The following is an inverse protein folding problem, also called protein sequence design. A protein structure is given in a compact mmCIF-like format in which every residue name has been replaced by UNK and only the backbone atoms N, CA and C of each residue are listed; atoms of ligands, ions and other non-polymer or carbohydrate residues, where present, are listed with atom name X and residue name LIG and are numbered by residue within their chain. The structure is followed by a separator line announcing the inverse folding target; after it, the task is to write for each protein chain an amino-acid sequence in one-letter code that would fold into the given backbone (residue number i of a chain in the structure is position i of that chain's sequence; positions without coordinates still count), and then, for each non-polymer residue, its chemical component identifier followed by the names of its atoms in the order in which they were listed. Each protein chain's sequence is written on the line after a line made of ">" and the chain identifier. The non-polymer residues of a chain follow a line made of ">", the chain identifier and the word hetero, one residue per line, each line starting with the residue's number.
data_IF_275897571979
#
_entry.id   IF_275897571979
#
_cell.length_a   1.000
_cell.length_b   1.000
_cell.length_c   1.000
_cell.angle_alpha   90.00
_cell.angle_beta   90.00
_cell.angle_gamma   90.00
#
_symmetry.space_group_name_H-M   'P 1'
#
loop_
_entity.id
_entity.type
_entity.pdbx_description
1 polymer ?
#
# COMPACT_ATOMS: atom_id res chain seq x y z
N UNK A 1 -40.20 -68.01 31.64
CA UNK A 1 -40.07 -65.95 31.91
C UNK A 1 -39.10 -65.89 31.20
N UNK A 2 -39.12 -65.57 30.54
CA UNK A 2 -38.32 -64.64 29.47
C UNK A 2 -37.02 -64.20 30.03
N UNK A 3 -36.24 -63.71 29.28
CA UNK A 3 -34.96 -63.40 29.22
C UNK A 3 -33.68 -62.88 29.68
N UNK A 4 -32.66 -63.13 29.36
CA UNK A 4 -31.98 -62.62 28.23
C UNK A 4 -30.10 -62.86 28.45
N UNK A 5 -29.83 -63.04 27.32
CA UNK A 5 -28.15 -62.83 27.08
C UNK A 5 -27.40 -62.00 27.28
N UNK A 6 -26.13 -61.95 27.80
CA UNK A 6 -25.00 -61.16 27.72
C UNK A 6 -23.90 -61.04 27.92
N UNK A 7 -23.35 -61.85 27.09
CA UNK A 7 -21.67 -61.86 26.84
C UNK A 7 -20.99 -61.10 26.45
N UNK A 8 -19.94 -60.53 27.37
CA UNK A 8 -19.18 -59.34 26.83
C UNK A 8 -18.50 -59.63 25.97
N UNK A 9 -18.14 -58.32 24.86
CA UNK A 9 -17.30 -58.28 23.99
C UNK A 9 -16.55 -58.19 23.88
N UNK A 10 -16.03 -59.22 22.94
CA UNK A 10 -14.29 -59.50 22.61
C UNK A 10 -13.39 -58.28 22.73
N UNK A 11 -12.35 -57.96 22.94
CA UNK A 11 -10.93 -56.83 23.33
C UNK A 11 -10.45 -56.58 22.11
N UNK A 12 -11.18 -56.52 20.77
CA UNK A 12 -10.50 -56.16 19.70
C UNK A 12 -9.48 -54.48 20.02
N UNK A 13 -8.41 -54.77 19.99
CA UNK A 13 -7.07 -53.37 20.03
C UNK A 13 -7.26 -52.99 18.90
N UNK A 14 -8.20 -52.01 18.77
CA UNK A 14 -8.35 -51.06 17.43
C UNK A 14 -6.97 -50.19 17.67
N UNK A 15 -5.29 -50.79 16.67
CA UNK A 15 -4.55 -49.72 16.47
C UNK A 15 -5.38 -48.85 15.72
N UNK A 16 -4.86 -47.42 16.59
CA UNK A 16 -5.85 -46.38 16.15
C UNK A 16 -4.71 -45.83 15.13
N UNK A 17 -4.93 -45.55 13.66
CA UNK A 17 -3.98 -44.92 12.67
C UNK A 17 -2.96 -43.75 13.58
N UNK A 18 -1.61 -43.87 13.63
CA UNK A 18 -1.03 -42.84 14.21
C UNK A 18 -2.08 -41.54 13.88
N UNK A 19 -2.13 -40.47 14.52
CA UNK A 19 -1.89 -39.31 14.63
C UNK A 19 -0.66 -38.48 13.63
N UNK A 20 -1.12 -38.32 12.51
CA UNK A 20 -0.15 -37.85 11.52
C UNK A 20 0.59 -36.61 12.35
N UNK A 21 1.33 -36.39 12.88
CA UNK A 21 1.84 -35.25 13.01
C UNK A 21 1.53 -33.67 11.74
N UNK A 22 0.63 -33.63 11.20
CA UNK A 22 0.47 -32.84 10.18
C UNK A 22 -0.12 -31.69 10.68
N UNK A 23 -0.11 -31.31 12.15
CA UNK A 23 -0.17 -30.02 12.50
C UNK A 23 0.86 -29.18 13.04
N UNK A 24 1.78 -28.70 12.59
CA UNK A 24 3.09 -27.92 12.36
C UNK A 24 3.79 -27.30 10.84
N UNK A 25 2.51 -26.45 10.70
CA UNK A 25 3.20 -25.13 9.80
C UNK A 25 2.05 -24.46 9.51
N UNK A 26 2.59 -22.89 10.29
CA UNK A 26 1.39 -21.93 10.08
C UNK A 26 1.83 -21.75 8.59
N UNK A 27 0.34 -21.85 7.80
CA UNK A 27 0.59 -21.62 6.39
C UNK A 27 0.52 -20.15 6.28
N UNK A 28 2.21 -19.58 5.71
CA UNK A 28 2.86 -18.23 5.47
C UNK A 28 2.08 -18.10 4.34
N UNK A 29 1.23 -17.23 4.34
CA UNK A 29 0.52 -16.51 3.39
C UNK A 29 0.93 -15.09 3.03
N UNK A 30 1.99 -15.33 2.35
CA UNK A 30 3.04 -14.20 1.82
C UNK A 30 2.39 -13.34 0.64
N UNK A 31 2.62 -12.26 0.75
CA UNK A 31 2.16 -11.04 -0.15
C UNK A 31 3.52 -10.40 -0.49
N UNK A 32 3.94 -10.91 -1.53
CA UNK A 32 5.29 -10.42 -2.14
C UNK A 32 5.40 -9.29 -2.85
N UNK A 33 6.19 -8.13 -2.43
CA UNK A 33 6.32 -7.12 -3.23
C UNK A 33 7.48 -7.56 -4.36
N UNK A 34 7.19 -8.19 -5.28
CA UNK A 34 7.70 -8.25 -6.53
C UNK A 34 8.45 -7.25 -7.66
N UNK A 35 9.92 -7.26 -7.43
CA UNK A 35 10.64 -6.91 -8.65
C UNK A 35 10.82 -8.05 -9.83
N UNK A 36 10.63 -7.59 -11.39
CA UNK A 36 11.05 -8.32 -11.99
C UNK A 36 12.54 -8.13 -12.95
N UNK A 37 13.45 -8.63 -12.60
CA UNK A 37 14.73 -8.62 -12.88
C UNK A 37 14.80 -9.70 -14.24
N UNK A 38 14.62 -9.54 -15.39
CA UNK A 38 14.71 -9.70 -17.33
C UNK A 38 16.21 -10.74 -16.92
N UNK A 39 16.25 -11.99 -17.37
CA UNK A 39 16.44 -12.76 -18.00
C UNK A 39 16.51 -13.68 -19.50
N UNK A 40 17.16 -13.52 -20.39
CA UNK A 40 17.25 -14.13 -21.91
C UNK A 40 17.07 -13.68 -23.03
N UNK A 41 18.26 -13.18 -23.43
CA UNK A 41 18.96 -13.48 -25.15
C UNK A 41 17.47 -13.28 -26.35
N UNK A 42 18.05 -12.52 -27.18
CA UNK A 42 19.19 -12.40 -27.85
C UNK A 42 18.86 -11.62 -29.23
N UNK A 43 19.96 -10.66 -29.33
CA UNK A 43 20.40 -9.59 -30.49
C UNK A 43 19.09 -8.91 -31.33
N UNK A 44 19.56 -7.69 -31.75
CA UNK A 44 19.95 -7.43 -33.14
C UNK A 44 20.47 -5.58 -32.73
N UNK A 45 21.64 -5.05 -33.37
CA UNK A 45 22.70 -4.18 -33.41
C UNK A 45 22.32 -2.87 -33.13
N UNK A 46 22.80 -1.96 -32.30
CA UNK A 46 23.20 -0.65 -32.28
C UNK A 46 22.32 0.21 -31.98
N UNK A 47 22.62 1.03 -30.68
CA UNK A 47 23.22 2.60 -30.45
C UNK A 47 21.73 2.96 -29.92
N UNK A 48 21.66 3.34 -28.59
CA UNK A 48 20.94 4.28 -27.96
C UNK A 48 21.13 3.93 -26.38
N UNK A 49 21.89 5.23 -25.35
CA UNK A 49 21.56 4.83 -24.06
C UNK A 49 20.23 4.86 -23.83
N UNK A 50 19.54 4.32 -22.61
CA UNK A 50 18.41 3.82 -22.32
C UNK A 50 18.24 5.29 -21.41
N UNK A 51 17.15 6.21 -20.90
CA UNK A 51 16.58 7.14 -20.56
C UNK A 51 15.53 5.98 -19.37
N UNK A 52 15.49 6.03 -18.21
CA UNK A 52 14.39 4.98 -17.61
C UNK A 52 13.83 5.56 -16.81
N UNK A 53 12.84 6.33 -17.33
CA UNK A 53 11.48 6.19 -16.47
C UNK A 53 10.85 5.79 -15.93
N UNK A 54 10.25 6.01 -14.24
CA UNK A 54 9.45 4.95 -13.46
C UNK A 54 8.47 5.86 -12.73
N UNK A 55 7.14 5.62 -13.32
CA UNK A 55 5.83 6.76 -12.89
C UNK A 55 5.68 5.98 -11.52
N UNK A 56 5.30 6.44 -10.52
CA UNK A 56 3.85 6.51 -9.56
C UNK A 56 3.73 4.48 -9.13
N UNK A 57 3.96 4.37 -8.07
CA UNK A 57 3.50 3.64 -7.04
C UNK A 57 2.82 1.88 -7.08
N UNK A 58 1.64 2.30 -8.10
CA UNK A 58 0.52 1.94 -8.93
C UNK A 58 1.02 0.96 -9.72
N UNK A 59 2.17 0.84 -10.81
CA UNK A 59 2.79 0.23 -12.15
C UNK A 59 3.83 -0.79 -11.80
N UNK A 60 3.89 -1.87 -10.22
CA UNK A 60 4.66 -2.52 -9.98
C UNK A 60 3.85 -3.74 -9.77
N UNK A 61 2.82 -3.73 -10.35
CA UNK A 61 2.10 -5.26 -10.29
C UNK A 61 2.80 -5.94 -11.69
N UNK A 62 3.76 -6.23 -11.51
CA UNK A 62 3.89 -7.66 -12.56
C UNK A 62 2.92 -8.71 -11.66
N UNK A 63 1.80 -9.75 -12.02
CA UNK A 63 0.90 -9.93 -11.95
C UNK A 63 1.06 -11.57 -12.14
N UNK A 64 1.52 -12.23 -10.83
CA UNK A 64 1.26 -14.30 -10.61
C UNK A 64 0.30 -14.26 -11.30
N UNK A 65 0.28 -15.28 -11.83
CA UNK A 65 -1.34 -15.65 -12.32
C UNK A 65 -2.14 -16.28 -11.22
N UNK A 66 -3.37 -15.79 -11.97
CA UNK A 66 -4.94 -15.91 -10.58
C UNK A 66 -4.62 -16.94 -9.89
N UNK A 67 -4.17 -17.25 -8.39
CA UNK A 67 -4.68 -18.41 -7.52
C UNK A 67 -6.54 -18.28 -7.81
N UNK A 68 -7.00 -19.36 -8.65
CA UNK A 68 -8.58 -19.53 -9.34
C UNK A 68 -9.29 -18.47 -8.29
N UNK A 69 -9.78 -17.33 -8.77
CA UNK A 69 -10.88 -17.13 -7.64
C UNK A 69 -10.54 -15.83 -6.42
N UNK A 70 -9.33 -15.27 -6.77
CA UNK A 70 -8.67 -14.01 -5.65
C UNK A 70 -8.46 -13.42 -6.20
N UNK A 71 -7.75 -12.32 -5.98
CA UNK A 71 -8.08 -10.84 -6.23
C UNK A 71 -7.19 -9.58 -5.29
N UNK A 72 -6.54 -9.21 -4.84
CA UNK A 72 -6.14 -8.11 -4.17
C UNK A 72 -6.67 -6.47 -4.33
N UNK A 73 -7.03 -6.67 -2.77
CA UNK A 73 -7.91 -4.80 -3.08
C UNK A 73 -7.10 -4.00 -1.72
N UNK A 74 -7.41 -2.71 -1.77
CA UNK A 74 -6.84 -1.68 -0.85
C UNK A 74 -8.37 -0.84 -0.92
N UNK A 75 -8.09 0.06 0.36
CA UNK A 75 -9.00 1.10 0.30
C UNK A 75 -8.25 2.00 0.63
N UNK A 76 -8.83 3.28 0.28
CA UNK A 76 -7.83 4.73 0.15
C UNK A 76 -8.76 5.78 0.55
N UNK A 77 -8.55 6.59 1.49
CA UNK A 77 -8.61 7.96 1.59
C UNK A 77 -8.12 9.00 0.76
N UNK A 78 -8.81 9.54 -0.56
CA UNK A 78 -7.69 10.63 -1.22
C UNK A 78 -8.33 11.55 -1.53
N UNK A 79 -7.09 12.33 -1.24
CA UNK A 79 -7.22 13.62 -1.04
C UNK A 79 -7.38 14.57 -2.34
N UNK A 80 -8.11 15.54 -2.42
CA UNK A 80 -7.73 16.24 -3.95
C UNK A 80 -6.36 16.59 -4.03
N UNK A 81 -6.29 17.12 -5.76
CA UNK A 81 -4.93 17.34 -5.72
C UNK A 81 -3.94 18.15 -5.04
N UNK A 82 -2.66 17.99 -4.77
CA UNK A 82 -2.09 18.79 -4.14
C UNK A 82 -2.15 20.35 -4.43
N UNK A 83 -1.69 21.35 -3.39
CA UNK A 83 -1.58 22.26 -3.81
C UNK A 83 -0.12 22.44 -4.66
N UNK A 84 0.42 23.16 -5.10
CA UNK A 84 1.58 23.39 -5.73
C UNK A 84 2.67 23.56 -4.64
N UNK A 85 2.51 24.42 -3.31
CA UNK A 85 3.10 24.08 -2.55
C UNK A 85 3.56 23.25 -1.76
N UNK A 86 2.41 22.24 -1.40
CA UNK A 86 2.77 20.92 -0.81
C UNK A 86 3.27 20.06 -1.71
N UNK A 87 2.79 20.45 -3.21
CA UNK A 87 4.11 19.18 -4.26
C UNK A 87 5.44 19.32 -3.94
N UNK A 88 5.52 20.94 -4.39
CA UNK A 88 7.12 21.26 -3.79
C UNK A 88 7.66 21.03 -2.59
N UNK A 89 6.98 21.09 -1.62
CA UNK A 89 7.51 20.55 -0.35
C UNK A 89 7.70 18.94 -0.28
N UNK A 90 6.53 17.67 -0.63
CA UNK A 90 6.84 17.14 -0.83
C UNK A 90 8.07 16.29 -1.74
N UNK A 91 7.89 16.91 -3.08
CA UNK A 91 9.36 16.99 -3.95
C UNK A 91 10.41 16.86 -3.57
N UNK A 92 11.03 18.18 -2.52
CA UNK A 92 11.97 18.79 -1.73
C UNK A 92 12.23 17.66 -1.05
N UNK A 93 10.93 16.67 0.27
CA UNK A 93 11.60 16.01 0.95
C UNK A 93 12.17 14.88 -0.23
N UNK A 94 11.53 14.36 -0.68
CA UNK A 94 12.23 13.36 -1.85
C UNK A 94 13.69 13.64 -2.29
N UNK A 95 13.97 14.46 -3.17
CA UNK A 95 15.21 15.19 -3.17
C UNK A 95 16.08 15.36 -1.73
N UNK A 96 15.54 15.63 -0.55
CA UNK A 96 16.62 15.57 0.39
C UNK A 96 16.95 14.34 0.55
N UNK A 97 15.87 13.54 1.02
CA UNK A 97 15.93 12.10 0.97
C UNK A 97 16.91 11.19 0.04
N UNK A 98 16.60 11.89 -0.99
CA UNK A 98 18.07 10.96 -2.24
C UNK A 98 19.26 11.11 -2.10
N UNK A 99 19.14 12.75 -1.59
CA UNK A 99 20.75 12.88 -1.71
C UNK A 99 21.38 12.89 -0.53
N UNK A 100 20.79 12.53 0.40
CA UNK A 100 21.27 12.14 1.79
C UNK A 100 22.03 10.03 2.18
N UNK A 101 21.49 9.73 0.60
CA UNK A 101 22.44 8.61 0.48
C UNK A 101 22.89 8.43 0.34
N UNK A 102 24.09 7.56 0.04
CA UNK A 102 25.67 7.06 0.00
C UNK A 102 25.45 6.84 -1.23
N UNK A 103 26.48 6.69 -2.62
CA UNK A 103 26.67 6.17 -3.23
C UNK A 103 26.19 5.28 -3.99
N UNK A 104 27.12 3.93 -2.87
CA UNK A 104 26.98 2.82 -2.71
C UNK A 104 25.44 1.89 -1.73
N UNK A 105 24.94 3.66 -1.52
CA UNK A 105 23.56 2.59 -0.98
C UNK A 105 22.71 2.13 -1.34
N UNK A 106 21.01 1.77 -0.78
CA UNK A 106 20.41 0.99 -1.21
C UNK A 106 20.15 1.40 -2.08
N UNK A 107 18.76 1.65 -2.80
CA UNK A 107 18.46 2.70 -4.13
C UNK A 107 17.07 2.91 -3.19
N UNK A 108 16.68 4.15 -3.45
CA UNK A 108 15.65 4.42 -2.99
C UNK A 108 14.93 5.08 -4.06
N UNK A 109 13.03 5.24 -4.40
CA UNK A 109 12.52 5.24 -5.23
C UNK A 109 10.72 6.10 -4.74
N UNK A 110 10.52 7.12 -5.98
CA UNK A 110 9.94 8.11 -5.81
C UNK A 110 8.11 7.23 -5.84
N UNK A 111 7.28 8.04 -5.33
CA UNK A 111 6.01 7.46 -5.20
C UNK A 111 5.38 8.40 -5.43
N UNK A 112 5.83 10.14 -5.73
CA UNK A 112 5.21 11.30 -5.82
C UNK A 112 5.07 11.27 -7.20
N UNK A 113 4.07 11.85 -8.42
CA UNK A 113 3.90 11.80 -9.35
C UNK A 113 4.77 12.70 -10.86
N UNK A 114 5.17 12.49 -10.95
CA UNK A 114 6.21 13.22 -12.06
C UNK A 114 5.71 14.49 -12.61
N UNK A 115 6.73 15.36 -12.75
CA UNK A 115 5.84 16.58 -13.27
C UNK A 115 5.85 16.66 -14.13
N UNK A 116 4.14 17.55 -14.46
CA UNK A 116 3.71 17.17 -16.12
C UNK A 116 4.90 18.13 -16.89
N UNK A 117 4.62 17.61 -18.16
CA UNK A 117 5.81 18.42 -19.32
C UNK A 117 4.85 19.87 -19.64
N UNK A 118 5.37 20.92 -19.18
CA UNK A 118 4.53 22.48 -19.39
C UNK A 118 4.52 22.46 -21.00
N UNK A 119 4.98 21.55 -21.98
CA UNK A 119 4.71 22.31 -23.45
C UNK A 119 5.49 20.64 -24.26
N UNK A 120 4.32 20.08 -24.47
CA UNK A 120 4.91 18.80 -25.16
C UNK A 120 3.69 18.58 -26.19
N UNK A 121 3.83 18.90 -27.39
CA UNK A 121 3.86 19.08 -28.98
C UNK A 121 2.21 17.93 -28.88
N UNK A 122 0.76 18.64 -29.02
CA UNK A 122 -0.27 17.88 -29.21
C UNK A 122 -0.43 16.51 -30.83
N UNK A 123 0.55 16.22 -31.32
CA UNK A 123 0.61 15.18 -31.91
C UNK A 123 1.17 13.86 -31.43
N UNK A 124 1.92 14.08 -30.45
CA UNK A 124 2.43 12.76 -29.53
C UNK A 124 1.19 11.81 -28.90
N UNK A 125 1.05 10.87 -29.79
CA UNK A 125 0.01 9.61 -29.79
C UNK A 125 -0.58 9.35 -28.37
N UNK A 126 -1.18 7.92 -28.60
CA UNK A 126 -1.69 7.41 -26.85
C UNK A 126 -1.51 6.88 -26.18
N UNK A 127 -0.11 7.15 -25.64
CA UNK A 127 0.88 7.57 -24.89
C UNK A 127 0.79 7.92 -24.23
N UNK A 128 0.71 9.09 -24.64
CA UNK A 128 0.31 10.85 -24.06
C UNK A 128 -0.78 10.52 -23.32
N UNK A 129 -1.67 10.43 -23.94
CA UNK A 129 -3.24 10.37 -23.22
C UNK A 129 -3.43 9.12 -21.89
N UNK A 130 -2.55 8.07 -22.37
CA UNK A 130 -2.57 7.48 -21.28
C UNK A 130 -1.70 7.88 -19.93
N UNK A 131 -0.32 8.38 -20.52
CA UNK A 131 0.10 9.28 -19.72
C UNK A 131 -0.54 10.43 -18.77
N UNK A 132 -1.64 10.86 -19.20
CA UNK A 132 -2.52 11.93 -18.91
C UNK A 132 -3.94 11.46 -18.01
N UNK A 133 -4.16 10.31 -18.82
CA UNK A 133 -5.37 9.57 -17.51
C UNK A 133 -4.56 9.13 -16.11
N UNK A 134 -3.21 8.28 -16.63
CA UNK A 134 -2.56 7.96 -14.74
C UNK A 134 -1.75 8.81 -14.69
N UNK A 135 -1.24 10.64 -15.06
CA UNK A 135 -1.05 11.60 -13.92
C UNK A 135 -2.62 11.85 -13.67
N UNK A 136 -4.03 11.59 -14.30
CA UNK A 136 -4.97 12.18 -13.27
C UNK A 136 -5.34 11.21 -11.80
N UNK A 137 -3.95 10.56 -11.82
CA UNK A 137 -3.89 9.71 -10.49
C UNK A 137 -2.76 10.03 -9.82
N UNK A 138 -2.47 11.50 -10.10
CA UNK A 138 -1.52 12.26 -9.46
C UNK A 138 -1.71 12.74 -8.01
N UNK A 139 -3.18 12.06 -7.34
CA UNK A 139 -3.75 12.34 -6.07
C UNK A 139 -2.85 11.68 -4.57
N UNK A 140 -2.78 12.32 -4.18
CA UNK A 140 -2.09 11.87 -2.59
C UNK A 140 -2.95 10.87 -2.22
N UNK A 141 -2.78 10.30 -1.67
CA UNK A 141 -3.46 8.75 -1.28
C UNK A 141 -3.26 8.32 0.85
N UNK A 142 -4.19 8.17 1.27
CA UNK A 142 -4.14 7.83 2.89
C UNK A 142 -4.73 6.31 2.84
N UNK A 143 -3.63 5.05 3.16
CA UNK A 143 -4.60 3.97 3.34
C UNK A 143 -5.40 3.98 4.24
N UNK A 144 -6.59 2.97 4.11
CA UNK A 144 -7.90 3.24 5.25
C UNK A 144 -7.62 1.35 5.42
N UNK A 145 -6.99 0.58 4.63
CA UNK A 145 -6.77 -0.98 4.81
C UNK A 145 -5.77 -1.31 5.00
N UNK A 146 -5.23 -2.17 5.41
CA UNK A 146 -4.27 -3.42 5.06
C UNK A 146 -4.38 -3.72 3.71
N UNK A 147 -3.64 -4.13 2.98
CA UNK A 147 -3.64 -4.90 2.17
C UNK A 147 -4.10 -6.24 1.81
N UNK A 148 -5.52 -6.38 1.38
CA UNK A 148 -6.50 -7.30 1.61
C UNK A 148 -6.49 -8.45 0.31
N UNK A 149 -6.69 -9.91 0.53
CA UNK A 149 -7.12 -10.56 -0.22
C UNK A 149 -8.63 -10.82 -0.42
N UNK A 150 -9.18 -10.47 -1.46
CA UNK A 150 -10.42 -11.06 -1.83
C UNK A 150 -10.98 -11.96 -2.76
N UNK A 151 -11.87 -12.92 -2.28
CA UNK A 151 -12.51 -13.82 -3.04
C UNK A 151 -13.19 -13.23 -4.46
N UNK A 152 -13.72 -13.40 -5.40
CA UNK A 152 -14.32 -12.95 -6.35
C UNK A 152 -15.48 -12.38 -6.38
N UNK A 153 -16.30 -13.58 -5.42
CA UNK A 153 -17.59 -13.14 -4.84
C UNK A 153 -17.92 -11.83 -4.23
N UNK A 154 -16.87 -11.73 -2.97
CA UNK A 154 -16.35 -10.60 -2.13
C UNK A 154 -16.27 -9.57 -2.75
N UNK A 155 -15.84 -9.05 -4.21
CA UNK A 155 -15.52 -7.84 -4.59
C UNK A 155 -16.79 -6.88 -4.35
N UNK A 156 -17.68 -7.19 -4.65
CA UNK A 156 -18.90 -6.55 -4.75
C UNK A 156 -19.46 -6.30 -3.53
N UNK A 157 -19.22 -6.86 -2.38
CA UNK A 157 -19.57 -6.82 -1.49
C UNK A 157 -18.56 -5.36 -0.26
N UNK A 158 -17.78 -5.77 -1.09
CA UNK A 158 -16.80 -4.48 -0.45
C UNK A 158 -17.08 -3.39 -0.84
N UNK A 159 -17.11 -3.48 -2.27
CA UNK A 159 -17.57 -1.73 -3.23
C UNK A 159 -18.86 -1.18 -2.46
N UNK A 160 -19.68 -2.08 -1.91
CA UNK A 160 -20.90 -1.62 -1.27
C UNK A 160 -20.64 -1.41 0.26
N UNK A 161 -19.75 -2.00 0.73
CA UNK A 161 -19.42 -1.82 2.31
C UNK A 161 -18.92 -0.12 2.27
N UNK A 162 -17.65 0.30 1.11
CA UNK A 162 -17.26 1.30 0.82
C UNK A 162 -17.93 2.53 0.56
N UNK A 163 -18.78 2.03 -0.32
CA UNK A 163 -19.58 3.23 -0.95
C UNK A 163 -21.39 3.80 0.33
N UNK A 164 -21.18 2.63 1.17
CA UNK A 164 -21.99 2.67 2.53
C UNK A 164 -20.91 4.14 3.26
N UNK A 165 -19.84 3.20 3.59
CA UNK A 165 -19.11 4.46 4.14
C UNK A 165 -18.89 5.59 3.93
N UNK A 166 -18.65 5.65 2.68
CA UNK A 166 -18.69 6.92 1.86
C UNK A 166 -20.04 7.99 2.02
N UNK A 167 -20.79 7.28 1.99
CA UNK A 167 -22.43 7.95 1.69
C UNK A 167 -22.69 8.29 3.35
N UNK A 168 -22.61 8.11 4.01
CA UNK A 168 -22.59 8.27 5.67
C UNK A 168 -21.19 8.85 6.72
N UNK A 169 -20.39 9.65 5.69
CA UNK A 169 -19.29 10.09 5.81
C UNK A 169 -19.11 11.47 5.55
N UNK A 170 -19.04 12.62 5.98
CA UNK A 170 -19.20 14.15 5.22
C UNK A 170 -17.54 14.80 4.82
N UNK A 171 -17.08 14.84 3.89
CA UNK A 171 -16.27 15.53 3.29
C UNK A 171 -15.63 16.46 4.70
N UNK A 172 -14.26 16.23 4.43
CA UNK A 172 -13.37 16.53 5.94
C UNK A 172 -12.23 17.58 5.52
N UNK A 173 -11.30 18.69 5.83
CA UNK A 173 -10.22 18.60 5.95
C UNK A 173 -9.05 18.06 6.88
N UNK A 174 -8.32 17.81 5.81
CA UNK A 174 -6.67 17.14 7.30
C UNK A 174 -5.42 18.02 6.80
N UNK A 175 -4.78 17.70 7.71
CA UNK A 175 -3.34 18.27 7.12
C UNK A 175 -2.13 17.61 7.54
N UNK A 176 -1.17 17.84 6.73
CA UNK A 176 0.10 17.02 7.25
C UNK A 176 0.96 17.63 8.57
N UNK A 177 1.56 17.18 9.49
CA UNK A 177 2.48 17.61 10.37
C UNK A 177 3.94 17.38 10.06
N UNK A 178 4.44 16.02 10.10
CA UNK A 178 5.31 15.40 10.23
C UNK A 178 5.73 14.67 8.83
N UNK A 179 7.49 14.55 9.26
CA UNK A 179 7.79 13.03 8.15
C UNK A 179 7.58 11.66 9.13
N UNK A 180 7.43 11.08 8.70
CA UNK A 180 7.66 9.58 9.56
C UNK A 180 7.97 7.72 8.70
N UNK A 181 8.50 6.91 9.56
CA UNK A 181 9.29 5.75 8.82
C UNK A 181 8.18 4.75 9.26
N UNK A 182 7.96 4.43 7.78
CA UNK A 182 6.67 2.74 8.03
C UNK A 182 7.33 2.08 7.31
N UNK A 183 7.02 0.68 7.65
CA UNK A 183 7.63 -0.68 7.09
C UNK A 183 6.43 -1.36 7.11
N UNK A 184 6.15 -2.31 5.69
CA UNK A 184 5.19 -3.22 5.80
C UNK A 184 5.27 -4.43 6.43
N UNK A 185 3.95 -5.00 6.73
CA UNK A 185 3.73 -6.03 7.63
C UNK A 185 4.75 -7.25 7.93
N UNK A 186 5.70 -7.69 6.35
CA UNK A 186 6.39 -8.71 6.10
C UNK A 186 7.99 -7.84 6.03
N UNK A 187 7.81 -6.68 6.59
CA UNK A 187 9.40 -6.22 6.28
C UNK A 187 10.30 -6.07 5.47
N UNK A 188 9.62 -6.28 4.24
CA UNK A 188 9.92 -6.13 2.74
C UNK A 188 10.35 -5.15 1.76
N UNK A 189 9.86 -3.43 2.48
CA UNK A 189 9.71 -2.42 1.53
C UNK A 189 10.01 -1.50 3.17
N UNK A 190 10.34 -0.31 3.10
CA UNK A 190 10.43 0.53 4.46
C UNK A 190 10.26 2.13 2.91
N UNK A 191 9.52 2.92 3.80
CA UNK A 191 8.71 4.21 3.43
C UNK A 191 9.06 4.95 4.46
N UNK A 192 9.51 6.28 3.36
CA UNK A 192 8.99 7.79 3.91
C UNK A 192 7.88 7.95 3.58
N UNK A 193 7.30 8.69 5.00
CA UNK A 193 5.95 9.01 4.73
C UNK A 193 5.78 10.51 5.21
N UNK A 194 4.42 11.39 4.63
CA UNK A 194 4.27 12.44 5.34
C UNK A 194 3.34 12.37 5.85
N UNK A 195 3.06 12.38 7.43
CA UNK A 195 1.33 11.91 8.49
C UNK A 195 1.13 12.89 8.42
N UNK A 196 -0.33 12.74 8.45
CA UNK A 196 -1.53 13.43 9.14
C UNK A 196 -1.94 13.61 10.52
N UNK A 197 -1.77 14.80 11.22
CA UNK A 197 -2.61 15.23 12.19
C UNK A 197 -4.01 15.49 12.63
N UNK A 198 -3.83 17.05 11.51
CA UNK A 198 -5.65 16.97 11.64
C UNK A 198 -6.38 16.43 10.50
N UNK A 199 -7.26 16.19 10.80
CA UNK A 199 -8.20 15.33 10.44
C UNK A 199 -7.73 13.85 10.50
N UNK A 200 -6.95 13.63 11.93
CA UNK A 200 -7.01 12.26 12.30
C UNK A 200 -8.36 11.73 12.75
N UNK A 201 -9.13 12.37 13.49
CA UNK A 201 -10.30 11.55 14.30
C UNK A 201 -11.19 11.44 13.25
N UNK A 202 -11.59 11.97 12.53
CA UNK A 202 -12.59 11.96 11.41
C UNK A 202 -12.27 10.71 10.10
N UNK A 203 -10.31 10.28 10.17
CA UNK A 203 -10.08 9.20 9.42
C UNK A 203 -10.12 7.86 10.02
N UNK A 204 -9.85 8.06 11.83
CA UNK A 204 -9.68 7.03 12.48
C UNK A 204 -11.47 6.68 12.85
N UNK A 205 -12.16 7.86 12.46
CA UNK A 205 -13.94 7.65 12.52
C UNK A 205 -13.98 6.60 11.20
N UNK A 206 -13.77 6.98 10.04
CA UNK A 206 -14.10 5.92 8.97
C UNK A 206 -13.29 4.50 8.73
N UNK A 207 -12.28 4.60 9.30
CA UNK A 207 -11.28 3.26 9.39
C UNK A 207 -12.44 2.58 10.57
N UNK A 208 -12.72 2.82 11.32
CA UNK A 208 -13.91 2.20 12.18
C UNK A 208 -14.95 1.50 11.41
N UNK A 209 -15.63 2.55 11.09
CA UNK A 209 -16.73 1.91 10.48
C UNK A 209 -16.51 1.05 8.87
N UNK A 210 -14.83 1.44 8.34
CA UNK A 210 -14.55 0.40 7.56
C UNK A 210 -14.36 -1.20 7.96
N UNK A 211 -13.77 -1.24 9.09
CA UNK A 211 -13.48 -2.47 9.60
C UNK A 211 -14.34 -3.64 10.15
N UNK A 212 -15.61 -2.48 10.64
CA UNK A 212 -17.30 -3.19 11.34
C UNK A 212 -17.15 -3.75 9.82
N UNK A 213 -17.35 -3.29 8.67
CA UNK A 213 -17.41 -3.94 7.35
C UNK A 213 -16.41 -5.24 6.90
N UNK A 214 -15.27 -4.90 6.87
CA UNK A 214 -14.07 -5.47 6.62
C UNK A 214 -14.24 -6.76 7.59
N UNK A 215 -14.58 -6.67 8.98
CA UNK A 215 -15.07 -7.83 9.90
C UNK A 215 -15.85 -9.32 9.02
N UNK A 216 -16.81 -8.18 8.78
CA UNK A 216 -17.86 -9.09 8.70
C UNK A 216 -17.94 -9.77 7.38
N UNK A 217 -16.97 -8.79 6.18
CA UNK A 217 -16.72 -10.14 4.75
C UNK A 217 -15.61 -10.79 5.32
N UNK A 218 -15.25 -11.19 6.86
CA UNK A 218 -13.95 -12.28 7.32
C UNK A 218 -12.96 -11.56 6.53
N UNK A 219 -12.42 -10.12 6.39
CA UNK A 219 -11.41 -8.94 5.67
C UNK A 219 -10.35 -8.86 6.84
N UNK A 220 -9.18 -8.97 7.01
CA UNK A 220 -8.58 -7.96 8.34
C UNK A 220 -8.93 -6.56 8.58
N UNK A 221 -8.81 -6.19 9.78
CA UNK A 221 -9.39 -4.69 10.04
C UNK A 221 -7.65 -4.33 9.85
N UNK A 222 -7.83 -3.11 10.44
CA UNK A 222 -6.70 -1.96 10.22
C UNK A 222 -5.89 -2.16 11.12
N UNK A 223 -4.68 -1.73 11.02
CA UNK A 223 -3.66 -1.39 12.77
C UNK A 223 -4.56 -0.38 13.80
N UNK A 224 -3.97 -1.55 14.68
CA UNK A 224 -4.63 -1.25 16.24
C UNK A 224 -4.36 0.38 16.59
N UNK A 225 -2.61 0.62 16.20
CA UNK A 225 -2.11 2.27 16.13
C UNK A 225 -2.30 2.88 15.00
N UNK A 226 -3.34 3.17 14.01
CA UNK A 226 -3.39 3.86 12.70
C UNK A 226 -2.26 4.78 12.39
N UNK A 227 -1.28 5.04 11.68
CA UNK A 227 -0.65 5.79 11.45
C UNK A 227 -1.37 6.59 10.07
N UNK A 228 -1.70 7.36 9.43
CA UNK A 228 -2.45 8.01 8.64
C UNK A 228 -1.47 9.06 7.90
N UNK A 229 -0.81 8.30 6.49
CA UNK A 229 0.07 8.80 5.59
C UNK A 229 -0.03 8.93 4.93
N UNK A 230 0.88 9.63 3.92
CA UNK A 230 1.31 9.78 2.27
C UNK A 230 2.35 8.98 2.10
N UNK A 231 2.77 7.98 1.16
CA UNK A 231 4.11 7.28 1.24
C UNK A 231 4.47 8.14 0.18
N UNK A 232 6.11 9.13 0.50
CA UNK A 232 6.76 9.78 -0.70
C UNK A 232 7.82 8.88 -1.29
N UNK A 233 8.45 8.57 -0.82
CA UNK A 233 9.84 7.36 -1.31
C UNK A 233 9.42 5.72 -0.24
N UNK A 234 10.30 5.11 -0.89
CA UNK A 234 10.69 3.73 -0.79
C UNK A 234 11.70 2.91 -1.21
N UNK A 235 12.16 1.87 0.12
CA UNK A 235 13.28 1.03 -0.09
C UNK A 235 13.19 -0.51 -0.33
N UNK A 236 14.25 -1.17 -0.47
CA UNK A 236 13.91 -2.90 -0.36
C UNK A 236 15.02 -2.84 1.40
N UNK A 237 15.98 -2.10 1.53
CA UNK A 237 16.25 -2.47 2.64
C UNK A 237 15.66 -1.69 3.80
N UNK A 238 15.51 -2.71 4.79
CA UNK A 238 14.58 -3.46 6.26
C UNK A 238 15.29 -3.13 7.46
N UNK A 239 14.43 -2.98 7.86
CA UNK A 239 14.73 -3.78 9.57
C UNK A 239 15.20 -5.57 9.12
N UNK A 240 14.76 -5.82 8.55
CA UNK A 240 14.36 -7.57 8.16
C UNK A 240 15.74 -7.69 7.46
N UNK A 241 15.99 -6.83 6.45
CA UNK A 241 17.24 -7.31 5.47
C UNK A 241 18.58 -6.61 5.80
N UNK A 242 18.81 -5.87 7.07
CA UNK A 242 19.97 -5.02 7.15
C UNK A 242 20.92 -5.10 8.51
N UNK A 243 20.62 -6.62 9.10
CA UNK A 243 21.14 -7.04 10.13
C UNK A 243 22.60 -7.22 10.18
N UNK A 244 22.95 -7.74 9.05
CA UNK A 244 24.20 -8.09 8.53
C UNK A 244 25.58 -7.55 8.52
N UNK A 245 25.52 -5.99 8.26
CA UNK A 245 26.69 -5.41 8.42
C UNK A 245 26.29 -3.81 8.98
N UNK A 246 26.55 -3.38 10.20
CA UNK A 246 27.00 -2.01 10.52
C UNK A 246 26.57 -0.65 9.91
N UNK A 247 25.29 -1.09 9.06
CA UNK A 247 24.85 0.61 8.12
C UNK A 247 23.56 1.01 8.73
N UNK A 248 23.67 2.42 8.40
CA UNK A 248 22.53 3.25 9.29
C UNK A 248 21.11 2.50 7.79
N UNK A 249 20.42 2.22 8.49
CA UNK A 249 18.86 1.73 7.99
C UNK A 249 18.61 3.56 6.68
N UNK A 250 17.94 3.30 5.78
CA UNK A 250 17.41 4.57 5.05
C UNK A 250 16.15 5.25 5.94
N UNK A 251 16.06 6.64 5.84
CA UNK A 251 15.01 7.34 6.45
C UNK A 251 15.46 7.33 7.91
N UNK A 252 16.85 7.06 8.21
CA UNK A 252 17.70 7.48 9.77
C UNK A 252 16.74 8.71 10.23
N UNK A 253 16.94 8.64 11.48
CA UNK A 253 16.40 9.69 12.45
C UNK A 253 16.93 11.18 11.86
N UNK A 254 18.36 11.22 11.79
CA UNK A 254 19.35 12.04 11.30
C UNK A 254 18.52 12.62 10.30
N UNK A 255 17.78 12.12 9.22
CA UNK A 255 17.20 12.60 8.05
C UNK A 255 15.87 12.89 8.47
N UNK A 256 14.88 12.83 9.04
CA UNK A 256 13.98 12.78 9.69
C UNK A 256 13.75 14.64 10.28
N UNK A 257 14.79 14.49 11.62
CA UNK A 257 15.39 15.49 12.27
C UNK A 257 15.77 16.97 10.90
N UNK A 258 16.18 16.57 9.66
CA UNK A 258 16.95 17.31 8.44
C UNK A 258 15.78 17.44 7.83
N UNK A 259 14.70 16.89 7.39
CA UNK A 259 13.72 16.72 6.87
C UNK A 259 12.70 17.85 7.73
N UNK A 260 12.35 17.59 8.99
CA UNK A 260 11.19 18.76 9.65
C UNK A 260 12.08 19.86 10.21
N UNK A 261 13.49 19.95 9.97
CA UNK A 261 14.09 21.28 10.07
C UNK A 261 13.97 21.99 8.83
N UNK A 262 14.33 21.31 7.55
CA UNK A 262 14.64 22.21 5.99
C UNK A 262 12.93 21.84 5.87
N UNK A 263 12.14 21.39 5.70
CA UNK A 263 10.48 20.67 5.07
C UNK A 263 9.59 21.28 5.65
N UNK A 264 9.71 20.51 6.99
CA UNK A 264 8.32 20.52 7.95
C UNK A 264 7.89 22.18 7.91
N UNK A 265 8.11 23.23 7.97
CA UNK A 265 7.50 24.34 8.13
C UNK A 265 6.75 24.50 6.76
N UNK A 266 7.24 24.48 5.73
CA UNK A 266 6.36 24.63 4.80
C UNK A 266 5.62 23.41 4.54
N UNK A 267 5.41 22.16 4.83
CA UNK A 267 5.04 20.96 5.12
C UNK A 267 3.56 21.66 5.47
N UNK A 268 3.89 21.93 6.85
CA UNK A 268 2.65 22.23 7.99
C UNK A 268 1.84 23.46 7.08
N UNK A 269 2.57 24.41 6.61
CA UNK A 269 1.95 25.46 6.03
C UNK A 269 0.93 25.19 4.65
N UNK A 270 1.65 24.59 3.83
CA UNK A 270 1.09 24.01 2.99
C UNK A 270 0.48 22.73 2.76
N UNK A 271 0.11 21.89 3.62
CA UNK A 271 -0.07 20.73 3.90
C UNK A 271 -1.60 20.33 4.05
N UNK A 272 -2.76 21.62 3.66
CA UNK A 272 -3.69 21.44 3.88
C UNK A 272 -4.62 20.63 3.18
N UNK A 273 -5.43 19.55 3.02
CA UNK A 273 -5.56 18.73 2.12
C UNK A 273 -7.36 18.46 2.41
N UNK A 274 -7.79 18.54 1.09
CA UNK A 274 -9.63 17.91 1.54
C UNK A 274 -9.75 16.79 0.84
N UNK A 275 -10.16 15.57 2.12
CA UNK A 275 -10.53 14.50 1.83
C UNK A 275 -12.37 14.99 1.30
N UNK A 276 -12.43 14.28 -0.06
CA UNK A 276 -13.74 14.06 -0.37
C UNK A 276 -14.39 12.83 -0.96
N UNK A 277 -13.09 11.86 -1.08
CA UNK A 277 -13.81 10.41 -1.64
C UNK A 277 -12.80 9.25 -1.25
N UNK A 278 -13.63 8.28 -0.98
CA UNK A 278 -13.16 6.98 -0.48
C UNK A 278 -12.74 6.19 -1.75
N UNK A 279 -11.55 5.36 -1.99
CA UNK A 279 -11.25 4.31 -3.18
C UNK A 279 -11.24 2.91 -2.63
N UNK A 280 -11.65 2.40 -3.69
CA UNK A 280 -11.51 0.99 -3.35
C UNK A 280 -11.01 0.63 -4.66
N UNK A 281 -9.54 -0.19 -4.83
CA UNK A 281 -8.66 -0.59 -5.40
C UNK A 281 -8.65 -2.31 -5.77
N UNK A 282 -9.59 -2.75 -6.70
CA UNK A 282 -9.19 -4.27 -6.72
C UNK A 282 -8.45 -4.57 -8.37
N UNK A 283 -7.30 -5.04 -7.59
CA UNK A 283 -6.33 -5.53 -8.73
C UNK A 283 -6.05 -4.50 -9.71
N UNK A 284 -6.48 -3.58 -10.86
CA UNK A 284 -6.24 -2.91 -11.87
C UNK A 284 -7.49 -1.89 -11.75
N UNK A 285 -8.62 -2.14 -11.34
CA UNK A 285 -9.60 -1.22 -11.23
C UNK A 285 -9.83 -0.87 -9.90
N UNK A 286 -9.62 0.92 -10.81
CA UNK A 286 -10.46 1.71 -9.05
C UNK A 286 -11.40 2.27 -8.85
N UNK A 287 -12.21 2.01 -8.03
CA UNK A 287 -13.52 2.68 -8.20
C UNK A 287 -14.03 3.65 -6.71
N UNK A 288 -14.20 4.41 -7.00
CA UNK A 288 -14.28 6.02 -6.13
C UNK A 288 -16.16 6.56 -5.76
N UNK A 289 -15.97 6.57 -4.50
CA UNK A 289 -17.19 7.05 -3.80
C UNK A 289 -16.86 8.39 -3.27
N UNK A 290 -17.38 9.25 -3.62
CA UNK A 290 -17.77 10.66 -2.91
C UNK A 290 -18.32 10.74 -1.63
N UNK A 291 -17.37 11.36 -0.39
CA UNK A 291 -18.00 11.71 0.75
C UNK A 291 -19.64 12.61 0.46
N UNK A 292 -20.53 12.14 1.34
CA UNK A 292 -21.75 12.85 1.06
C UNK A 292 -22.21 12.93 2.33
N UNK A 293 -22.95 12.40 3.71
CA UNK A 293 -22.63 12.46 4.71
C UNK A 293 -23.76 13.10 5.72
#
# INVERSE_FOLDING_TARGET
>A
MTVGNGEGPPSKKRKLPALDDSFDAPNKTTLQIYIKEGSGLHRTSEGDGPLTFISNVSRLASIPPNRRGQSRADTAARAVKPSKGLSKALSGAYDLARDSMLPDGPSIHSLLAAPSPENTDPSESRLARKLEQDTQDAALHVSLSRPLMLLTNQRGDLQRAVSRVAAQTRPFPARYASFGVLENDEKTRRFLGAEIAQGYQELAAVVKRLDEQLVALRLPAYYDEPRFHTSIAWTTATSATTQRDDGLLPFARELLDELETKIGPSLRKEGEVWVGDLCVKIGKDVTRYRLAG
#
